data_IF_051502106109
#
_entry.id   IF_051502106109
#
_cell.length_a   1.000
_cell.length_b   1.000
_cell.length_c   1.000
_cell.angle_alpha   90.00
_cell.angle_beta   90.00
_cell.angle_gamma   90.00
#
_symmetry.space_group_name_H-M   'P 1'
#
loop_
_entity.id
_entity.type
_entity.pdbx_description
1 polymer ?
#
# COMPACT_ATOMS: atom_id res chain seq x y z
N UNK A 1 24.90 -15.46 -9.01
CA UNK A 1 23.48 -15.40 -9.62
C UNK A 1 22.61 -15.01 -8.50
N UNK A 2 21.61 -14.29 -8.41
CA UNK A 2 20.41 -14.31 -7.98
C UNK A 2 19.76 -15.36 -7.03
N UNK A 3 19.69 -15.13 -5.76
CA UNK A 3 19.04 -16.37 -5.39
C UNK A 3 17.63 -16.67 -5.59
N UNK A 4 16.72 -15.66 -6.61
CA UNK A 4 15.53 -15.86 -7.11
C UNK A 4 15.33 -15.73 -8.48
N UNK A 5 14.41 -15.89 -9.15
CA UNK A 5 14.67 -16.09 -10.49
C UNK A 5 13.51 -14.15 -10.92
N UNK A 6 14.05 -13.36 -11.22
CA UNK A 6 13.38 -12.68 -11.58
C UNK A 6 12.75 -12.79 -12.97
N UNK A 7 10.78 -12.64 -13.19
CA UNK A 7 10.47 -12.89 -14.28
C UNK A 7 11.07 -12.39 -15.13
N UNK A 8 10.38 -12.71 -16.26
CA UNK A 8 11.13 -12.21 -17.49
C UNK A 8 9.84 -11.11 -18.42
N UNK A 9 8.66 -10.73 -17.74
CA UNK A 9 7.91 -9.61 -17.99
C UNK A 9 8.51 -8.59 -16.82
N UNK A 10 7.69 -7.35 -17.12
CA UNK A 10 7.91 -6.71 -16.24
C UNK A 10 6.58 -6.52 -15.42
N UNK A 11 6.85 -6.41 -14.45
CA UNK A 11 5.66 -6.37 -13.13
C UNK A 11 4.65 -5.53 -13.45
N UNK A 12 4.69 -4.12 -13.72
CA UNK A 12 3.19 -3.51 -14.26
C UNK A 12 2.46 -4.14 -15.23
N UNK A 13 3.43 -4.73 -16.17
CA UNK A 13 2.02 -5.71 -17.16
C UNK A 13 1.79 -6.89 -16.86
N UNK A 14 2.43 -7.51 -16.03
CA UNK A 14 1.76 -8.94 -15.23
C UNK A 14 0.79 -8.24 -14.43
N UNK A 15 0.75 -7.86 -13.64
CA UNK A 15 -0.21 -7.03 -12.64
C UNK A 15 -1.37 -6.61 -13.72
N UNK A 16 -1.29 -5.91 -15.07
CA UNK A 16 -2.24 -5.21 -16.00
C UNK A 16 -3.10 -6.70 -16.39
N UNK A 17 -2.52 -7.79 -17.02
CA UNK A 17 -2.77 -8.80 -17.75
C UNK A 17 -3.85 -9.48 -16.26
N UNK A 18 -3.35 -10.09 -15.13
CA UNK A 18 -3.57 -10.32 -14.48
C UNK A 18 -5.02 -10.06 -14.15
N UNK A 19 -5.16 -8.40 -13.81
CA UNK A 19 -6.65 -7.54 -13.50
C UNK A 19 -7.42 -7.98 -14.67
N UNK A 20 -6.94 -7.98 -16.16
CA UNK A 20 -7.75 -8.48 -17.18
C UNK A 20 -8.68 -9.68 -16.79
N UNK A 21 -7.81 -10.87 -16.73
CA UNK A 21 -8.34 -11.87 -16.51
C UNK A 21 -9.02 -11.87 -15.35
N UNK A 22 -8.86 -11.44 -14.24
CA UNK A 22 -10.00 -11.54 -13.27
C UNK A 22 -11.26 -11.18 -13.35
N UNK A 23 -10.82 -9.74 -13.77
CA UNK A 23 -11.97 -8.55 -13.99
C UNK A 23 -12.83 -8.64 -15.27
N UNK A 24 -11.78 -9.22 -16.25
CA UNK A 24 -12.81 -8.90 -17.42
C UNK A 24 -12.84 -7.77 -18.37
N UNK A 25 -12.26 -6.48 -17.14
CA UNK A 25 -11.99 -5.51 -17.82
C UNK A 25 -10.15 -4.91 -17.73
N UNK A 26 -9.96 -4.05 -18.87
CA UNK A 26 -8.70 -3.65 -19.08
C UNK A 26 -8.52 -2.57 -18.05
N UNK A 27 -7.43 -2.31 -17.11
CA UNK A 27 -6.96 -1.51 -16.11
C UNK A 27 -7.47 0.13 -16.59
N UNK A 28 -7.89 0.77 -15.58
CA UNK A 28 -7.84 2.30 -16.03
C UNK A 28 -6.02 2.63 -15.84
N UNK A 29 -5.94 2.45 -14.86
CA UNK A 29 -4.51 3.19 -14.65
C UNK A 29 -3.31 1.63 -13.88
N UNK A 30 -2.33 1.77 -14.30
CA UNK A 30 -0.99 1.08 -13.43
C UNK A 30 -0.09 2.12 -13.11
N UNK A 31 0.34 1.25 -11.84
CA UNK A 31 1.98 1.62 -11.43
C UNK A 31 2.24 0.75 -10.67
N UNK A 32 3.74 1.25 -10.07
CA UNK A 32 4.43 0.54 -9.18
C UNK A 32 5.43 1.26 -8.58
N UNK A 33 6.05 0.51 -7.67
CA UNK A 33 6.79 0.63 -6.66
C UNK A 33 8.39 -0.05 -6.29
N UNK A 34 9.09 0.30 -5.90
CA UNK A 34 9.97 -0.27 -5.71
C UNK A 34 10.47 -1.01 -3.97
N UNK A 35 11.23 -1.75 -4.14
CA UNK A 35 11.32 -2.43 -2.76
C UNK A 35 12.52 -1.67 -2.47
N UNK A 36 12.44 -2.13 -0.22
CA UNK A 36 12.81 -1.06 -0.11
C UNK A 36 13.89 -1.54 1.21
N UNK A 37 15.06 -1.45 1.52
CA UNK A 37 15.64 -2.35 2.50
C UNK A 37 16.38 -0.55 3.51
N UNK A 38 16.71 -0.78 4.38
CA UNK A 38 17.32 -0.07 5.92
C UNK A 38 18.39 -0.41 5.88
N UNK A 39 19.75 0.79 5.87
CA UNK A 39 20.69 0.47 5.82
C UNK A 39 21.12 0.54 6.93
N UNK A 40 20.79 1.50 7.80
CA UNK A 40 20.72 2.23 9.06
C UNK A 40 19.53 2.75 9.70
N UNK A 41 19.00 2.50 10.77
CA UNK A 41 18.26 3.27 11.61
C UNK A 41 16.90 2.39 11.42
N UNK A 42 16.66 1.80 11.08
CA UNK A 42 15.79 0.52 11.05
C UNK A 42 14.44 0.90 12.27
N UNK A 43 13.51 0.72 12.47
CA UNK A 43 12.71 1.32 13.21
C UNK A 43 12.77 2.63 15.05
N UNK A 44 13.36 2.98 14.18
CA UNK A 44 14.04 4.68 14.78
C UNK A 44 13.07 5.90 14.27
N UNK A 45 12.44 5.70 13.22
CA UNK A 45 10.92 6.62 12.47
C UNK A 45 10.24 6.86 13.45
N UNK A 46 9.49 5.99 14.07
CA UNK A 46 8.60 6.38 14.99
C UNK A 46 8.72 7.63 16.11
N UNK A 47 10.09 7.42 16.60
CA UNK A 47 11.06 8.48 17.81
C UNK A 47 11.32 9.92 16.97
N UNK A 48 11.43 9.78 15.81
CA UNK A 48 11.93 11.26 14.89
C UNK A 48 13.51 10.99 14.38
N UNK A 49 14.11 9.54 14.79
CA UNK A 49 14.83 9.80 14.03
C UNK A 49 15.71 9.25 12.68
N UNK A 50 16.52 9.72 12.47
CA UNK A 50 17.22 9.76 10.97
C UNK A 50 17.32 8.07 10.56
N UNK A 51 16.95 8.02 9.38
CA UNK A 51 17.10 6.87 8.67
C UNK A 51 17.17 6.38 7.52
N UNK A 52 18.53 5.76 6.90
CA UNK A 52 18.81 5.94 5.65
C UNK A 52 18.58 4.50 4.98
N UNK A 53 17.57 4.96 3.85
CA UNK A 53 17.03 3.75 3.33
C UNK A 53 17.67 3.49 1.50
N UNK A 54 17.06 2.59 1.15
CA UNK A 54 17.58 2.29 -0.28
C UNK A 54 16.45 1.33 -1.25
N UNK A 55 16.86 1.67 -1.92
CA UNK A 55 15.46 1.25 -3.12
C UNK A 55 16.30 -0.28 -4.16
N UNK A 56 15.78 -0.83 -4.07
CA UNK A 56 16.07 -2.36 -4.89
C UNK A 56 15.42 -2.10 -6.61
N UNK A 57 15.91 -2.96 -7.61
CA UNK A 57 15.73 -3.06 -8.45
C UNK A 57 13.77 -3.72 -8.52
N UNK A 58 13.65 -4.92 -7.65
CA UNK A 58 12.61 -5.40 -7.63
C UNK A 58 11.56 -4.38 -7.25
N UNK A 59 9.99 -4.96 -7.58
CA UNK A 59 8.99 -4.15 -7.82
C UNK A 59 8.00 -4.74 -7.22
N UNK A 60 6.75 -3.87 -6.60
CA UNK A 60 5.01 -4.45 -6.69
C UNK A 60 4.52 -3.45 -7.41
N UNK A 61 3.45 -3.65 -8.39
CA UNK A 61 3.04 -3.47 -9.28
C UNK A 61 1.56 -3.62 -8.93
N UNK A 62 0.48 -2.33 -9.22
CA UNK A 62 -0.38 -2.13 -8.77
C UNK A 62 -1.58 -2.17 -10.21
N UNK A 63 -2.69 -2.66 -10.53
CA UNK A 63 -3.35 -2.28 -11.97
C UNK A 63 -4.84 -2.06 -11.28
N UNK A 64 -5.79 -1.07 -11.71
CA UNK A 64 -6.50 -0.81 -10.93
C UNK A 64 -8.03 -0.04 -11.86
N UNK A 65 -9.34 -0.74 -11.66
CA UNK A 65 -10.13 -0.02 -12.36
C UNK A 65 -11.45 0.64 -11.08
N UNK A 66 -12.53 1.24 -11.70
CA UNK A 66 -13.28 1.79 -11.14
C UNK A 66 -14.46 0.69 -10.76
N UNK A 67 -14.79 0.60 -9.69
CA UNK A 67 -15.80 0.25 -9.08
C UNK A 67 -17.38 1.23 -8.90
N UNK A 68 -18.64 0.54 -8.82
CA UNK A 68 -20.08 1.05 -8.39
C UNK A 68 -20.94 0.90 -7.62
N UNK A 69 -20.55 -0.52 -6.77
CA UNK A 69 -20.95 -1.54 -5.98
C UNK A 69 -20.53 -1.16 -4.80
N UNK A 70 -19.61 -0.29 -4.21
CA UNK A 70 -19.36 0.25 -2.68
C UNK A 70 -18.15 -0.91 -2.17
N UNK A 71 -17.95 -1.84 -3.29
CA UNK A 71 -16.97 -2.66 -2.47
C UNK A 71 -15.58 -2.59 -3.34
N UNK A 72 -14.39 -2.56 -2.73
CA UNK A 72 -12.82 -2.73 -2.86
C UNK A 72 -12.78 -4.58 -2.73
N UNK A 73 -12.15 -5.01 -4.18
CA UNK A 73 -12.20 -6.18 -4.47
C UNK A 73 -10.31 -6.21 -4.68
N UNK A 74 -9.53 -7.52 -3.57
CA UNK A 74 -8.52 -7.32 -4.18
C UNK A 74 -7.86 -8.20 -4.68
N UNK A 75 -7.07 -8.34 -5.49
CA UNK A 75 -6.66 -9.64 -6.47
C UNK A 75 -4.77 -9.40 -5.95
N UNK A 76 -4.14 -10.87 -5.35
CA UNK A 76 -2.74 -10.21 -4.70
C UNK A 76 -2.08 -11.46 -5.53
N UNK A 77 -1.34 -11.47 -6.43
CA UNK A 77 0.17 -11.86 -6.99
C UNK A 77 1.50 -12.38 -6.10
N UNK A 78 1.62 -12.89 -5.15
CA UNK A 78 2.94 -12.42 -4.49
C UNK A 78 3.89 -13.04 -5.55
N UNK A 79 5.30 -12.69 -5.45
CA UNK A 79 6.76 -13.35 -5.88
C UNK A 79 7.17 -14.85 -5.88
N UNK A 80 6.33 -15.18 -4.69
CA UNK A 80 6.40 -16.80 -4.66
C UNK A 80 5.27 -16.99 -3.59
N UNK A 81 4.25 -18.16 -4.17
CA UNK A 81 2.86 -18.85 -3.36
C UNK A 81 1.96 -18.88 -3.94
N UNK A 82 0.84 -18.75 -3.20
CA UNK A 82 -0.62 -18.87 -4.19
C UNK A 82 -1.20 -17.74 -4.07
N UNK A 83 -2.30 -17.06 -5.65
CA UNK A 83 -3.03 -15.79 -5.46
C UNK A 83 -3.96 -15.66 -4.36
N UNK A 84 -3.68 -14.54 -3.73
CA UNK A 84 -4.83 -14.87 -2.77
C UNK A 84 -5.95 -12.73 -3.30
N UNK A 85 -7.26 -13.54 -2.84
CA UNK A 85 -8.59 -12.58 -3.53
C UNK A 85 -9.18 -12.71 -2.35
N UNK A 86 -9.64 -11.42 -1.87
CA UNK A 86 -10.15 -10.74 -0.99
C UNK A 86 -11.26 -9.32 -1.26
N UNK A 87 -12.10 -9.12 -0.05
CA UNK A 87 -13.05 -8.14 -0.50
C UNK A 87 -13.26 -7.53 0.81
N UNK A 88 -13.59 -6.04 0.67
CA UNK A 88 -14.39 -5.02 1.59
C UNK A 88 -15.18 -4.27 0.91
N UNK A 89 -16.51 -4.25 1.37
CA UNK A 89 -17.01 -2.74 1.39
C UNK A 89 -16.73 -1.57 2.23
N UNK A 90 -16.71 0.09 1.79
CA UNK A 90 -16.53 0.96 2.23
C UNK A 90 -17.25 1.46 3.29
N UNK A 91 -18.31 0.41 3.58
CA UNK A 91 -19.00 0.69 5.01
C UNK A 91 -18.33 0.01 5.87
N UNK A 92 -18.01 -1.38 5.57
CA UNK A 92 -16.95 -2.24 6.72
C UNK A 92 -16.02 -1.08 7.48
N UNK A 93 -15.46 -0.99 6.24
CA UNK A 93 -13.85 0.14 5.99
C UNK A 93 -14.67 1.30 7.11
N UNK A 94 -15.33 1.80 7.30
CA UNK A 94 -16.08 3.22 7.61
C UNK A 94 -16.26 3.04 9.56
N UNK A 95 -16.82 1.52 9.42
CA UNK A 95 -16.93 1.01 10.68
C UNK A 95 -15.89 0.66 11.72
N UNK A 96 -14.68 0.23 10.73
CA UNK A 96 -13.57 -0.41 11.45
C UNK A 96 -12.31 1.13 11.84
N UNK A 97 -12.66 1.60 10.81
CA UNK A 97 -11.88 3.13 10.86
C UNK A 97 -12.80 3.55 12.51
N UNK A 98 -13.83 4.13 12.74
CA UNK A 98 -15.07 4.28 13.94
C UNK A 98 -14.33 3.44 14.84
N UNK A 99 -13.66 2.29 14.42
CA UNK A 99 -13.76 1.26 16.13
C UNK A 99 -12.48 1.71 16.85
N UNK A 100 -11.30 1.85 15.54
CA UNK A 100 -9.70 2.95 15.97
C UNK A 100 -9.96 4.04 16.74
N UNK A 101 -11.32 5.19 16.64
CA UNK A 101 -10.70 6.18 16.97
C UNK A 101 -10.35 6.39 18.58
N UNK A 102 -9.71 7.31 19.00
CA UNK A 102 -9.80 7.35 20.30
C UNK A 102 -10.80 7.61 21.95
N UNK A 103 -10.77 6.81 22.26
CA UNK A 103 -12.54 7.13 23.17
C UNK A 103 -11.51 7.23 24.48
N UNK A 104 -13.04 7.75 25.36
CA UNK A 104 -12.76 7.53 26.90
C UNK A 104 -13.72 6.91 27.54
N UNK A 105 -13.05 5.69 28.65
CA UNK A 105 -14.68 5.36 29.10
C UNK A 105 -15.38 6.54 30.16
N UNK A 106 -16.17 6.19 31.63
CA UNK A 106 -17.30 7.17 32.02
C UNK A 106 -16.43 7.68 33.52
N UNK A 107 -15.11 7.26 33.30
CA UNK A 107 -14.57 7.59 34.12
C UNK A 107 -13.37 8.60 33.46
N UNK A 108 -13.33 8.40 32.45
CA UNK A 108 -12.52 9.87 31.32
C UNK A 108 -11.05 8.77 31.35
N UNK A 109 -10.68 7.67 31.17
CA UNK A 109 -9.27 6.81 30.69
C UNK A 109 -9.58 6.87 29.79
N UNK A 110 -8.55 6.78 28.90
CA UNK A 110 -8.07 6.65 27.54
C UNK A 110 -8.45 5.36 27.36
N UNK A 111 -9.60 4.92 26.22
CA UNK A 111 -9.83 3.35 25.98
C UNK A 111 -8.90 3.11 24.87
N UNK A 112 -7.95 2.49 25.02
CA UNK A 112 -7.32 1.76 23.86
C UNK A 112 -7.51 0.54 23.04
N UNK A 113 -7.81 0.83 21.61
CA UNK A 113 -8.93 -0.04 21.07
C UNK A 113 -8.45 -1.30 20.88
N UNK A 114 -9.06 -2.32 20.57
CA UNK A 114 -8.23 -3.55 20.09
C UNK A 114 -7.24 -3.13 18.59
N UNK A 115 -6.15 -4.23 18.48
CA UNK A 115 -5.20 -4.26 17.42
C UNK A 115 -6.68 -4.87 16.04
N UNK A 116 -6.16 -4.01 15.21
CA UNK A 116 -7.08 -4.48 13.84
C UNK A 116 -7.04 -5.84 13.58
N UNK A 117 -8.09 -6.72 13.11
CA UNK A 117 -7.89 -8.45 12.75
C UNK A 117 -7.02 -8.30 11.57
N UNK A 118 -6.83 -7.18 10.79
CA UNK A 118 -6.08 -7.24 9.52
C UNK A 118 -7.01 -7.58 8.34
N UNK A 119 -6.02 -8.19 7.07
CA UNK A 119 -6.37 -8.92 6.01
C UNK A 119 -5.87 -8.29 4.87
N UNK A 120 -6.05 -9.06 3.89
CA UNK A 120 -5.55 -8.35 2.50
C UNK A 120 -6.50 -7.02 1.72
N UNK A 121 -8.19 -7.37 2.24
CA UNK A 121 -8.88 -6.44 1.27
C UNK A 121 -9.19 -5.18 2.62
N UNK A 122 -8.67 -5.76 3.73
CA UNK A 122 -9.25 -4.70 5.01
C UNK A 122 -7.70 -3.79 5.17
N UNK A 123 -6.45 -4.01 4.62
CA UNK A 123 -5.38 -3.23 4.28
C UNK A 123 -5.70 -2.84 3.00
N UNK A 124 -5.66 -3.11 1.96
CA UNK A 124 -5.66 -2.20 0.52
C UNK A 124 -6.90 -1.34 0.70
N UNK A 125 -7.72 -2.08 0.79
CA UNK A 125 -9.47 -0.69 0.85
C UNK A 125 -8.87 0.07 2.26
N UNK A 126 -8.68 0.10 3.14
CA UNK A 126 -7.68 0.82 4.18
C UNK A 126 -7.53 1.85 3.27
N UNK A 127 -6.18 1.32 2.33
CA UNK A 127 -5.37 2.52 1.33
C UNK A 127 -6.43 3.56 0.75
N UNK A 128 -7.73 2.77 0.11
CA UNK A 128 -8.53 3.48 -0.58
C UNK A 128 -9.68 4.67 0.35
N UNK A 129 -10.12 3.44 1.66
CA UNK A 129 -10.78 4.94 2.27
C UNK A 129 -10.08 5.57 3.14
N UNK A 130 -8.79 5.97 3.51
CA UNK A 130 -7.87 7.06 3.81
C UNK A 130 -7.73 7.91 2.74
N UNK A 131 -7.36 7.69 1.84
CA UNK A 131 -7.21 8.51 0.53
C UNK A 131 -8.47 9.32 0.15
N UNK A 132 -9.34 8.81 0.28
CA UNK A 132 -10.96 9.47 0.08
C UNK A 132 -11.04 10.53 1.30
N UNK A 133 -10.88 10.10 2.91
CA UNK A 133 -10.69 10.63 3.75
C UNK A 133 -9.51 11.97 3.89
N UNK A 134 -8.77 11.89 3.54
CA UNK A 134 -7.41 12.99 2.58
C UNK A 134 -7.59 13.52 1.85
N UNK A 135 -8.71 13.56 1.11
CA UNK A 135 -8.94 13.80 -0.40
C UNK A 135 -7.84 13.90 -1.51
N UNK A 136 -7.15 12.56 -1.74
CA UNK A 136 -6.41 12.23 -2.65
C UNK A 136 -7.26 11.87 -3.65
N UNK A 137 -8.34 11.35 -2.74
CA UNK A 137 -9.74 10.78 -4.39
C UNK A 137 -10.96 11.53 -4.06
N UNK A 138 -11.55 11.65 -4.59
CA UNK A 138 -12.88 12.05 -4.74
C UNK A 138 -13.95 11.21 -3.86
N UNK A 139 -14.86 11.80 -3.19
CA UNK A 139 -15.64 11.71 -2.73
C UNK A 139 -16.44 10.73 -2.64
N UNK A 140 -16.36 10.60 -4.47
CA UNK A 140 -17.81 10.01 -5.39
C UNK A 140 -17.13 8.54 -5.36
N UNK A 141 -15.80 8.29 -5.03
CA UNK A 141 -15.42 6.47 -5.12
C UNK A 141 -15.90 5.72 -4.64
N UNK A 142 -16.76 5.06 -5.41
CA UNK A 142 -17.53 4.10 -4.81
C UNK A 142 -17.06 2.52 -4.55
N UNK A 143 -15.89 2.50 -5.10
CA UNK A 143 -14.97 0.86 -5.01
C UNK A 143 -14.48 0.87 -6.33
N UNK A 144 -13.28 -0.06 -5.77
CA UNK A 144 -12.09 -0.62 -6.72
C UNK A 144 -11.89 -1.76 -6.92
N UNK A 145 -11.65 -1.92 -8.39
CA UNK A 145 -11.08 -3.41 -8.81
C UNK A 145 -9.28 -2.94 -8.39
N UNK A 146 -8.78 -3.45 -7.93
CA UNK A 146 -7.17 -3.89 -7.45
C UNK A 146 -6.69 -4.85 -7.74
N UNK A 147 -5.60 -4.98 -8.76
CA UNK A 147 -4.65 -6.46 -8.81
C UNK A 147 -3.34 -5.57 -8.56
N UNK A 148 -2.50 -6.51 -7.69
CA UNK A 148 -1.41 -6.42 -7.49
C UNK A 148 -0.47 -7.76 -7.37
N UNK A 149 0.93 -7.01 -8.62
CA UNK A 149 1.56 -8.49 -9.00
C UNK A 149 3.09 -7.98 -8.00
N UNK A 150 3.87 -9.09 -7.48
CA UNK A 150 5.19 -8.59 -6.65
C UNK A 150 6.36 -9.14 -7.28
N UNK A 151 7.15 -9.27 -7.20
CA UNK A 151 8.29 -9.55 -7.28
C UNK A 151 9.52 -9.55 -6.22
N UNK A 152 9.08 -8.92 -4.95
CA UNK A 152 9.68 -8.63 -4.60
C UNK A 152 9.04 -9.92 -3.14
N UNK A 153 10.10 -10.68 -2.52
CA UNK A 153 9.83 -11.91 -1.66
C UNK A 153 9.18 -11.21 -0.52
N UNK A 154 8.43 -12.01 0.12
CA UNK A 154 7.86 -11.76 1.59
C UNK A 154 8.75 -12.28 2.18
N UNK A 155 8.66 -11.38 3.58
CA UNK A 155 9.25 -11.71 5.10
C UNK A 155 11.22 -11.89 4.66
N UNK A 156 11.50 -11.19 3.12
CA UNK A 156 13.06 -10.79 3.18
C UNK A 156 13.68 -9.47 4.03
N UNK A 157 12.67 -9.12 4.33
CA UNK A 157 13.29 -7.20 4.76
C UNK A 157 13.19 -6.98 3.43
N UNK A 158 12.61 -6.92 2.64
CA UNK A 158 12.65 -5.86 1.31
C UNK A 158 11.33 -5.19 0.82
N UNK A 159 10.77 -4.65 1.86
CA UNK A 159 9.60 -3.74 1.87
C UNK A 159 8.19 -3.95 1.05
N UNK A 160 8.35 -5.69 0.81
CA UNK A 160 7.25 -6.11 -0.37
C UNK A 160 5.75 -5.19 -0.01
N UNK A 161 5.20 -5.16 1.34
CA UNK A 161 3.99 -4.86 2.02
C UNK A 161 4.51 -3.11 1.67
N UNK A 162 5.56 -2.63 1.98
CA UNK A 162 5.49 -0.93 1.56
C UNK A 162 5.23 -0.70 -0.09
N UNK A 163 6.00 -1.09 -0.61
CA UNK A 163 5.99 -1.37 -2.40
C UNK A 163 4.61 -1.50 -3.13
N UNK A 164 3.76 -2.54 -2.36
CA UNK A 164 2.63 -2.67 -2.68
C UNK A 164 1.77 -1.22 -2.19
N UNK A 165 1.65 -1.03 -1.01
CA UNK A 165 0.70 0.45 -0.58
C UNK A 165 1.14 1.33 -1.77
N UNK A 166 2.28 1.59 -1.85
CA UNK A 166 2.84 2.99 -2.59
C UNK A 166 2.09 2.41 -4.22
N UNK A 167 2.39 1.04 -4.73
CA UNK A 167 1.92 0.90 -6.16
C UNK A 167 0.15 1.09 -5.89
N UNK A 168 -0.42 0.98 -5.55
CA UNK A 168 -2.12 0.79 -5.09
C UNK A 168 -2.23 2.47 -5.03
N UNK A 169 -1.62 3.17 -4.23
CA UNK A 169 -2.15 4.58 -4.00
C UNK A 169 -1.46 5.27 -5.09
N UNK A 170 -0.51 5.14 -5.71
CA UNK A 170 -0.11 5.80 -6.98
C UNK A 170 -0.96 4.81 -8.22
N UNK A 171 -1.59 4.13 -8.46
CA UNK A 171 -2.58 3.61 -9.31
C UNK A 171 -4.04 4.25 -9.10
N UNK A 172 -3.98 4.11 -8.46
CA UNK A 172 -5.48 4.83 -7.31
C UNK A 172 -5.68 6.33 -8.01
N UNK A 173 -4.41 6.90 -7.47
CA UNK A 173 -4.07 8.46 -8.58
C UNK A 173 -4.25 8.89 -9.62
N UNK A 174 -3.85 7.66 -10.89
CA UNK A 174 -3.47 7.73 -11.54
C UNK A 174 -2.28 8.49 -12.64
N UNK A 175 -1.65 8.75 -11.43
CA UNK A 175 -0.04 9.43 -11.15
C UNK A 175 1.09 8.18 -11.72
N UNK A 176 1.76 8.74 -12.82
CA UNK A 176 2.62 8.40 -13.56
C UNK A 176 3.93 8.90 -12.58
N UNK A 177 5.13 8.90 -12.09
CA UNK A 177 6.17 8.92 -11.62
C UNK A 177 6.36 10.72 -11.14
N UNK A 178 5.54 11.37 -11.88
CA UNK A 178 6.03 12.96 -11.54
C UNK A 178 4.96 13.58 -10.32
N UNK A 179 5.01 13.00 -9.18
CA UNK A 179 4.21 13.48 -8.19
C UNK A 179 5.39 14.25 -7.56
N UNK A 180 5.44 15.80 -7.22
CA UNK A 180 5.64 16.90 -6.27
C UNK A 180 6.31 16.27 -5.78
N UNK A 181 7.03 16.78 -4.56
CA UNK A 181 7.95 16.37 -3.46
C UNK A 181 6.58 16.24 -2.34
N UNK A 182 6.54 17.66 -2.07
CA UNK A 182 5.38 17.67 -1.22
C UNK A 182 4.01 16.78 -1.17
N UNK A 183 3.61 16.03 -2.48
CA UNK A 183 2.47 15.37 -2.56
C UNK A 183 3.20 13.85 -2.42
N UNK A 184 4.32 13.71 -2.79
CA UNK A 184 5.07 12.18 -2.22
C UNK A 184 5.09 12.02 -0.80
N UNK A 185 5.53 13.28 -0.10
CA UNK A 185 5.07 12.88 1.34
C UNK A 185 4.17 12.34 1.41
N UNK A 186 3.08 13.32 1.55
CA UNK A 186 1.19 12.79 1.67
C UNK A 186 1.12 11.64 1.66
N UNK A 187 1.42 11.25 0.74
CA UNK A 187 0.71 9.64 -0.27
C UNK A 187 1.52 8.89 0.90
N UNK A 188 2.55 8.76 0.85
CA UNK A 188 3.85 8.43 2.31
C UNK A 188 2.96 8.45 3.70
N UNK A 189 1.96 9.43 4.04
CA UNK A 189 1.46 9.99 5.36
C UNK A 189 0.20 9.05 5.30
N UNK A 190 -0.20 9.02 4.27
CA UNK A 190 -1.13 8.33 3.58
C UNK A 190 -1.40 6.93 3.72
N UNK A 191 -0.41 6.60 3.22
CA UNK A 191 -0.48 4.69 3.30
C UNK A 191 0.30 4.40 4.61
N UNK A 192 0.98 5.31 5.41
CA UNK A 192 1.18 4.60 6.48
C UNK A 192 0.09 4.67 7.40
N UNK A 193 -0.86 5.57 7.65
CA UNK A 193 -1.85 6.25 8.05
C UNK A 193 -2.92 4.79 8.30
N UNK A 194 -3.11 4.54 6.91
CA UNK A 194 -4.25 3.71 6.29
C UNK A 194 -4.01 2.20 7.18
N UNK A 195 -2.42 1.82 6.33
CA UNK A 195 -2.18 0.66 7.26
C UNK A 195 -1.79 0.36 9.03
N UNK A 196 -1.29 1.54 9.69
CA UNK A 196 -1.60 1.47 11.22
C UNK A 196 -3.56 1.72 11.58
N UNK A 197 -4.02 1.55 10.74
CA UNK A 197 -5.82 1.88 10.83
C UNK A 197 -6.16 0.25 10.68
N UNK A 198 -5.87 0.18 9.72
CA UNK A 198 -6.57 -1.47 8.91
C UNK A 198 -5.68 -2.56 9.19
N UNK A 199 -3.86 -2.87 9.16
CA UNK A 199 -3.67 -3.68 9.39
C UNK A 199 -3.55 -3.97 10.50
N UNK A 200 -2.73 -5.71 10.38
CA UNK A 200 -2.71 -6.33 11.74
C UNK A 200 -1.23 -6.02 12.55
N UNK A 201 -0.49 -5.56 11.28
CA UNK A 201 1.04 -5.19 11.56
C UNK A 201 1.31 -3.88 11.38
N UNK A 202 1.84 -3.19 12.07
CA UNK A 202 2.37 -1.25 12.03
C UNK A 202 3.24 -1.39 10.59
N UNK A 203 2.91 -0.35 10.29
CA UNK A 203 4.12 0.27 8.55
C UNK A 203 5.17 1.21 9.20
N UNK A 204 5.77 0.86 9.20
CA UNK A 204 7.43 1.95 9.18
C UNK A 204 7.23 2.81 7.81
N UNK A 205 7.11 4.72 8.02
CA UNK A 205 7.11 5.57 7.38
C UNK A 205 8.04 5.25 6.72
N UNK A 206 9.43 5.34 6.92
CA UNK A 206 10.43 5.41 6.37
C UNK A 206 10.66 4.25 5.17
N UNK A 207 10.05 2.95 5.10
CA UNK A 207 9.64 2.30 4.03
C UNK A 207 8.97 3.13 2.54
N UNK A 208 7.76 3.84 3.01
CA UNK A 208 6.71 4.14 2.29
C UNK A 208 7.58 5.88 1.65
N UNK A 209 7.90 6.56 2.18
CA UNK A 209 9.43 7.93 2.11
C UNK A 209 10.12 7.35 1.14
N UNK A 210 10.59 6.25 1.43
CA UNK A 210 12.08 5.80 0.24
C UNK A 210 11.15 5.16 -0.70
N UNK A 211 9.52 4.53 -0.98
CA UNK A 211 9.25 3.94 -2.37
C UNK A 211 8.59 4.73 -2.90
N UNK A 212 8.67 6.20 -2.47
CA UNK A 212 8.47 7.06 -3.32
C UNK A 212 9.08 8.29 -3.59
N UNK A 213 10.20 8.04 -2.84
CA UNK A 213 11.21 9.70 -3.35
C UNK A 213 12.40 9.53 -3.27
N UNK A 214 12.80 7.84 -3.51
CA UNK A 214 14.44 7.28 -3.68
C UNK A 214 14.01 7.41 -5.70
N UNK A 215 15.61 8.09 -5.99
CA UNK A 215 16.01 7.54 -7.30
C UNK A 215 16.49 6.65 -7.41
N UNK A 216 17.07 5.89 -6.41
CA UNK A 216 17.29 4.88 -6.38
C UNK A 216 19.38 4.39 -7.32
N UNK A 217 19.51 5.78 -7.13
CA UNK A 217 21.04 5.91 -7.23
C UNK A 217 21.91 5.96 -6.13
N UNK A 218 20.81 6.19 -4.93
CA UNK A 218 22.16 6.38 -3.39
C UNK A 218 21.23 5.76 -2.24
N UNK A 219 21.34 6.61 -1.31
CA UNK A 219 21.00 6.42 -0.11
C UNK A 219 19.99 7.41 0.09
N UNK A 220 18.52 6.98 0.81
CA UNK A 220 17.77 8.21 0.97
C UNK A 220 17.78 8.57 2.35
N UNK A 221 18.36 9.94 2.72
CA UNK A 221 17.51 10.18 4.10
C UNK A 221 16.41 10.64 4.42
N UNK A 222 15.80 9.78 5.39
CA UNK A 222 14.24 10.50 5.93
C UNK A 222 14.44 10.65 7.67
#
# INVERSE_FOLDING_TARGET
>A
MPLWSTPAEPTAKRAAQAHTEVTGSTPTHTASAPATWSLIGEHIDHFGGIVAMCVGKLRAATAVSPRTDGVVAVHFYPAQGEPAHDSISLQALAELATARQPSTDAEGQPVIPPAPEGGLAARVGGIVYTMINRQLLSRETAGADITIASDIPEGAGLGADAAADVAVALALMGADADLDAPLRARVADVCTQAVNTFAARPALRARHSAALRSTGEGVCII
#
